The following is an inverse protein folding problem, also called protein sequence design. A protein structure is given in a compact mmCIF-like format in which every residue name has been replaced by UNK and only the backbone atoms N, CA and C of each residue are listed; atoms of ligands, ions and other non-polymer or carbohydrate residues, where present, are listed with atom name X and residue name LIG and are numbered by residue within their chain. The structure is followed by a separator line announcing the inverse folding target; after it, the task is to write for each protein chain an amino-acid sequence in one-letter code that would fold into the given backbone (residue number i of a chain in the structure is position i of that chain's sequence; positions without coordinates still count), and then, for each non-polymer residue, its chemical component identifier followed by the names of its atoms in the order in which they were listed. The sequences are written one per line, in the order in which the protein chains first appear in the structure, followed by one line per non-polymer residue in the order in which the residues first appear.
data_IF_624895070352
#
_entry.id   IF_624895070352
#
_cell.length_a   1.000
_cell.length_b   1.000
_cell.length_c   1.000
_cell.angle_alpha   90.00
_cell.angle_beta   90.00
_cell.angle_gamma   90.00
#
_symmetry.space_group_name_H-M   'P 1'
#
loop_
_entity.id
_entity.type
_entity.pdbx_description
1 polymer ?
#
# COMPACT_ATOMS: atom_id res chain seq x y z
N UNK A 1 -10.39 15.77 -6.38
CA UNK A 1 -9.90 14.46 -7.04
C UNK A 1 -11.34 13.65 -6.90
N UNK A 2 -11.61 13.24 -8.14
CA UNK A 2 -12.82 12.05 -8.13
C UNK A 2 -11.95 10.41 -6.98
N UNK A 3 -13.34 10.48 -6.45
CA UNK A 3 -12.79 9.03 -5.97
C UNK A 3 -12.81 8.39 -6.95
N UNK A 4 -11.71 7.31 -7.16
CA UNK A 4 -11.70 6.03 -7.69
C UNK A 4 -13.24 5.24 -7.96
N UNK A 5 -13.29 4.14 -8.83
CA UNK A 5 -14.87 3.53 -8.71
C UNK A 5 -14.42 2.40 -8.12
N UNK A 6 -15.62 1.82 -7.12
CA UNK A 6 -14.94 0.58 -6.46
C UNK A 6 -14.42 -0.88 -6.98
N UNK A 7 -14.89 -0.81 -8.27
CA UNK A 7 -14.44 -1.60 -8.89
C UNK A 7 -12.83 -1.79 -9.52
N UNK A 8 -12.44 -0.14 -9.42
CA UNK A 8 -10.54 -0.40 -9.44
C UNK A 8 -10.04 -0.87 -8.21
N UNK A 9 -11.20 -0.28 -7.38
CA UNK A 9 -10.41 -0.81 -5.85
C UNK A 9 -10.11 -1.96 -5.28
N UNK A 10 -11.41 -2.71 -6.27
CA UNK A 10 -11.34 -4.50 -5.37
C UNK A 10 -10.33 -4.93 -6.23
N UNK A 11 -10.32 -4.64 -7.57
CA UNK A 11 -9.25 -5.07 -8.72
C UNK A 11 -7.92 -4.66 -7.87
N UNK A 12 -7.53 -3.65 -7.74
CA UNK A 12 -6.48 -2.87 -6.99
C UNK A 12 -6.11 -4.11 -5.57
N UNK A 13 -6.98 -4.54 -4.48
CA UNK A 13 -7.28 -5.37 -3.25
C UNK A 13 -6.49 -6.98 -3.91
N UNK A 14 -7.32 -7.14 -4.81
CA UNK A 14 -7.02 -8.85 -5.50
C UNK A 14 -5.70 -8.69 -5.64
N UNK A 15 -5.45 -8.08 -6.12
CA UNK A 15 -3.90 -7.79 -7.62
C UNK A 15 -2.59 -7.54 -6.66
N UNK A 16 -2.80 -7.33 -5.09
CA UNK A 16 -1.94 -6.83 -4.03
C UNK A 16 -1.74 -8.17 -3.63
N UNK A 17 -3.40 -8.82 -3.17
CA UNK A 17 -3.37 -9.94 -2.21
C UNK A 17 -2.27 -10.91 -3.15
N UNK A 18 -2.30 -10.89 -4.39
CA UNK A 18 -1.50 -11.93 -5.22
C UNK A 18 0.31 -11.68 -5.10
N UNK A 19 0.45 -10.58 -4.25
CA UNK A 19 1.92 -10.27 -4.45
C UNK A 19 2.63 -9.54 -5.12
N UNK A 20 1.68 -9.27 -6.56
CA UNK A 20 2.47 -8.42 -7.39
C UNK A 20 3.26 -7.23 -7.15
N UNK A 21 4.08 -6.78 -7.95
CA UNK A 21 4.57 -5.43 -7.64
C UNK A 21 3.92 -3.98 -8.00
N UNK A 22 3.57 -2.80 -7.18
CA UNK A 22 3.09 -1.97 -7.44
C UNK A 22 2.97 -1.51 -8.77
N UNK A 23 4.09 -1.61 -9.40
CA UNK A 23 4.19 -0.92 -11.07
C UNK A 23 3.32 -1.63 -11.66
N UNK A 24 3.08 -3.47 -11.21
CA UNK A 24 2.28 -4.01 -12.58
C UNK A 24 0.67 -4.19 -12.18
N UNK A 25 0.36 -3.95 -10.71
CA UNK A 25 -0.86 -3.85 -10.43
C UNK A 25 -1.39 -2.10 -10.70
N UNK A 26 -0.73 -1.11 -11.22
CA UNK A 26 -0.86 0.26 -11.98
C UNK A 26 -1.11 0.39 -13.09
N UNK A 27 -0.76 -0.27 -13.85
CA UNK A 27 -0.10 -0.91 -15.08
C UNK A 27 -1.72 -1.63 -15.79
N UNK A 28 -2.44 -2.12 -14.59
CA UNK A 28 -2.91 -3.13 -15.24
C UNK A 28 -4.59 -2.97 -14.86
N UNK A 29 -4.78 -1.69 -13.47
CA UNK A 29 -5.79 -1.26 -13.40
C UNK A 29 -6.03 0.19 -14.18
N UNK A 30 -4.87 0.93 -14.69
CA UNK A 30 -4.68 1.98 -15.24
C UNK A 30 -5.34 3.02 -13.81
N UNK A 31 -4.18 2.93 -12.76
CA UNK A 31 -3.85 4.34 -12.02
C UNK A 31 -2.41 4.50 -11.73
N UNK A 32 -2.47 5.13 -10.93
CA UNK A 32 -1.07 5.91 -11.13
C UNK A 32 -0.34 4.88 -9.86
N UNK A 33 1.04 4.54 -10.24
CA UNK A 33 1.76 3.79 -8.84
C UNK A 33 1.42 4.44 -7.66
N UNK A 34 1.35 5.84 -7.56
CA UNK A 34 1.61 6.37 -6.09
C UNK A 34 -0.29 6.08 -5.59
N UNK A 35 -0.96 5.94 -6.02
CA UNK A 35 -2.45 5.28 -5.80
C UNK A 35 -2.41 3.70 -5.42
N UNK A 36 -1.85 3.16 -5.88
CA UNK A 36 -1.63 1.48 -5.59
C UNK A 36 -0.29 1.73 -4.38
N UNK A 37 0.24 2.68 -4.51
CA UNK A 37 1.21 2.60 -2.86
C UNK A 37 0.06 3.23 -1.87
N UNK A 38 -0.35 3.74 -1.97
CA UNK A 38 -1.40 5.00 -0.72
C UNK A 38 -2.44 3.24 -0.58
N UNK A 39 -3.00 2.66 -1.26
CA UNK A 39 -3.93 1.80 -0.84
C UNK A 39 -2.90 0.52 -0.32
N UNK A 40 -1.77 0.28 -0.76
CA UNK A 40 -1.04 -0.80 0.08
C UNK A 40 -0.21 -0.56 1.39
N UNK A 41 -0.25 0.66 1.24
CA UNK A 41 0.26 1.42 2.85
C UNK A 41 -1.29 1.38 3.99
N UNK A 42 -2.42 1.33 3.25
CA UNK A 42 -3.54 1.75 4.14
C UNK A 42 -4.16 0.01 4.05
N UNK A 43 -3.34 -0.77 3.06
CA UNK A 43 -3.73 -2.32 3.23
C UNK A 43 -2.78 -3.20 4.35
N UNK A 44 -1.76 -2.46 4.74
CA UNK A 44 -1.43 -2.84 6.30
C UNK A 44 -2.41 -2.67 7.04
N UNK A 45 -2.72 -3.36 7.53
CA UNK A 45 -2.83 -4.60 8.56
C UNK A 45 -1.50 -3.72 9.31
N UNK A 46 -2.60 -3.27 10.47
CA UNK A 46 -2.94 -2.48 11.99
C UNK A 46 -1.07 -3.04 12.34
N UNK A 47 -0.69 -2.03 11.94
CA UNK A 47 0.91 -1.83 12.54
C UNK A 47 1.51 -0.29 12.37
N UNK A 48 0.94 0.31 13.51
CA UNK A 48 1.21 1.53 14.18
C UNK A 48 1.88 2.63 13.50
N UNK A 49 0.80 3.54 12.79
CA UNK A 49 0.98 4.92 12.28
C UNK A 49 0.09 5.52 12.99
N UNK A 50 0.71 6.68 14.02
CA UNK A 50 -0.08 7.06 15.36
C UNK A 50 -0.36 8.17 14.38
N UNK A 51 -1.61 8.71 14.55
CA UNK A 51 -2.93 9.63 14.14
C UNK A 51 -2.18 11.11 13.83
N UNK A 52 -0.59 11.18 13.85
CA UNK A 52 0.34 12.46 13.47
C UNK A 52 0.95 12.22 12.05
N UNK A 53 0.99 11.24 11.93
CA UNK A 53 1.28 10.96 10.51
C UNK A 53 3.21 10.97 10.29
N UNK A 54 4.07 11.08 11.97
CA UNK A 54 5.19 10.81 12.22
C UNK A 54 5.36 9.02 11.94
N UNK A 55 6.50 8.41 10.85
CA UNK A 55 7.17 7.81 10.85
C UNK A 55 7.86 7.45 11.80
N UNK A 56 7.50 6.27 13.08
CA UNK A 56 8.19 6.51 14.14
C UNK A 56 9.40 5.30 14.09
N UNK A 57 9.94 6.19 14.47
CA UNK A 57 11.47 5.25 14.90
C UNK A 57 12.72 3.82 15.03
N UNK A 58 10.53 3.92 15.48
CA UNK A 58 11.08 2.47 16.56
C UNK A 58 11.15 1.34 15.23
N UNK A 59 10.90 1.44 13.78
CA UNK A 59 10.88 0.57 12.60
C UNK A 59 12.18 0.48 12.61
N UNK A 60 13.58 1.06 12.14
CA UNK A 60 14.79 0.80 11.91
C UNK A 60 15.77 -0.27 12.56
N UNK A 61 15.15 -0.46 13.89
CA UNK A 61 15.59 -1.28 14.77
C UNK A 61 15.66 -2.42 14.56
N UNK A 62 14.22 -2.74 14.04
CA UNK A 62 14.05 -4.33 14.06
C UNK A 62 14.24 -4.88 12.80
N UNK A 63 14.58 -4.36 11.40
CA UNK A 63 14.73 -5.23 10.30
C UNK A 63 16.26 -5.49 10.12
N UNK A 64 16.89 -5.02 11.33
CA UNK A 64 18.25 -5.58 11.04
C UNK A 64 18.44 -6.63 11.85
N UNK A 65 17.57 -7.36 12.55
CA UNK A 65 17.13 -8.70 13.63
C UNK A 65 17.05 -9.74 12.49
N UNK A 66 16.60 -10.06 11.04
CA UNK A 66 16.41 -11.01 10.89
C UNK A 66 17.46 -11.06 9.49
N UNK A 67 18.96 -11.23 10.14
CA UNK A 67 20.28 -11.66 9.05
C UNK A 67 20.40 -13.22 9.30
#
# INVERSE_FOLDING_TARGET
MRAISNDKVNSIYSLLRSKKSNSKVAKQVGVSRTTVQKYRSSLKMSGNVNEAGRPSLISQRMVNYTR
#
